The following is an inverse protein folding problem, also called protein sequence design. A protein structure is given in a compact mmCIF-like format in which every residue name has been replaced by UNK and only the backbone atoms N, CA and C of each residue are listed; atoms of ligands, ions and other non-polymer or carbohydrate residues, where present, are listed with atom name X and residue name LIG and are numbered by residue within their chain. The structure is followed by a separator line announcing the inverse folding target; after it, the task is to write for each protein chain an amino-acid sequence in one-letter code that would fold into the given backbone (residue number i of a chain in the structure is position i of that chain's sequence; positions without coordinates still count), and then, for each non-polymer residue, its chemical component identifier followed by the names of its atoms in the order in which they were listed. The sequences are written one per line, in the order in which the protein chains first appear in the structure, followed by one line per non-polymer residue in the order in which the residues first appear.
data_IF_511530254609
#
_entry.id   IF_511530254609
#
_cell.length_a   1.000
_cell.length_b   1.000
_cell.length_c   1.000
_cell.angle_alpha   90.00
_cell.angle_beta   90.00
_cell.angle_gamma   90.00
#
_symmetry.space_group_name_H-M   'P 1'
#
loop_
_entity.id
_entity.type
_entity.pdbx_description
1 polymer ?
#
# COMPACT_ATOMS: atom_id res chain seq x y z
N UNK A 1 -4.29 -1.51 -29.24
CA UNK A 1 -5.39 -1.96 -27.86
C UNK A 1 -4.51 -1.72 -26.82
N UNK A 2 -4.94 -0.85 -25.95
CA UNK A 2 -4.71 -0.43 -24.48
C UNK A 2 -4.50 -2.20 -23.94
N UNK A 3 -3.64 -2.32 -23.47
CA UNK A 3 -3.52 -3.84 -22.97
C UNK A 3 -4.55 -3.86 -21.38
N UNK A 4 -5.13 -4.77 -21.23
CA UNK A 4 -6.29 -4.68 -20.74
C UNK A 4 -5.42 -5.07 -19.15
N UNK A 5 -4.96 -4.25 -17.89
CA UNK A 5 -4.47 -4.63 -16.44
C UNK A 5 -5.68 -5.18 -15.71
N UNK A 6 -5.51 -6.09 -14.96
CA UNK A 6 -6.18 -6.19 -14.02
C UNK A 6 -5.39 -5.82 -13.10
N UNK A 7 -6.03 -5.57 -11.81
CA UNK A 7 -5.69 -4.81 -10.58
C UNK A 7 -6.02 -5.90 -9.01
N UNK A 8 -5.80 -6.58 -8.29
CA UNK A 8 -6.11 -6.71 -7.49
C UNK A 8 -5.38 -6.25 -5.48
N UNK A 9 -6.51 -5.70 -5.43
CA UNK A 9 -5.96 -5.20 -3.75
C UNK A 9 -6.10 -6.08 -2.66
N UNK A 10 -4.55 -6.75 -2.18
CA UNK A 10 -4.46 -7.72 -0.77
C UNK A 10 -4.42 -6.54 0.30
N UNK A 11 -5.11 -6.48 1.25
CA UNK A 11 -5.31 -5.64 2.36
C UNK A 11 -4.84 -6.35 3.30
N UNK A 12 -4.49 -7.93 3.35
CA UNK A 12 -4.48 -8.36 4.93
C UNK A 12 -4.55 -9.82 4.20
N UNK A 13 -3.27 -10.56 4.74
CA UNK A 13 -3.46 -12.24 4.59
C UNK A 13 -4.19 -13.11 5.39
N UNK A 14 -5.15 -13.20 5.41
CA UNK A 14 -6.05 -14.14 6.49
C UNK A 14 -6.42 -15.36 5.21
N UNK A 15 -7.35 -16.46 5.99
CA UNK A 15 -7.53 -17.92 5.71
C UNK A 15 -8.00 -18.10 4.25
N UNK A 16 -8.66 -17.34 4.06
CA UNK A 16 -9.02 -17.41 2.42
C UNK A 16 -8.25 -16.63 1.26
N UNK A 17 -7.94 -16.23 1.98
CA UNK A 17 -6.65 -15.05 0.69
C UNK A 17 -6.18 -15.66 -0.52
N UNK A 18 -5.64 -16.75 -0.12
CA UNK A 18 -4.80 -17.52 -1.25
C UNK A 18 -5.85 -18.07 -2.56
N UNK A 19 -7.02 -18.29 -1.72
CA UNK A 19 -8.21 -18.92 -2.84
C UNK A 19 -8.79 -17.95 -3.23
N UNK A 20 -9.13 -16.62 -2.95
CA UNK A 20 -9.76 -15.47 -3.43
C UNK A 20 -8.97 -14.85 -4.36
N UNK A 21 -7.67 -14.54 -4.05
CA UNK A 21 -6.19 -13.95 -4.82
C UNK A 21 -6.87 -15.31 -6.17
N UNK A 22 -6.62 -16.73 -6.25
CA UNK A 22 -6.94 -17.38 -7.93
C UNK A 22 -8.22 -16.96 -8.47
N UNK A 23 -9.40 -17.15 -7.67
CA UNK A 23 -10.41 -16.54 -7.82
C UNK A 23 -10.90 -14.91 -8.45
N UNK A 24 -9.78 -14.27 -8.35
CA UNK A 24 -9.84 -12.68 -8.79
C UNK A 24 -8.95 -12.55 -10.06
N UNK A 25 -7.77 -13.72 -10.04
CA UNK A 25 -7.05 -13.92 -11.36
C UNK A 25 -7.58 -14.52 -12.56
N UNK A 26 -8.69 -15.73 -12.31
CA UNK A 26 -10.01 -16.21 -13.37
C UNK A 26 -10.67 -15.30 -13.42
N UNK A 27 -11.18 -14.83 -12.78
CA UNK A 27 -11.96 -13.74 -12.90
C UNK A 27 -11.55 -12.56 -14.38
N UNK A 28 -10.54 -11.99 -13.61
CA UNK A 28 -10.40 -10.93 -14.54
C UNK A 28 -9.31 -11.28 -15.94
N UNK A 29 -8.93 -12.89 -15.85
CA UNK A 29 -8.76 -13.21 -17.00
C UNK A 29 -9.86 -13.79 -17.93
N UNK A 30 -10.94 -14.09 -17.29
CA UNK A 30 -12.19 -13.94 -18.26
C UNK A 30 -12.75 -12.38 -19.02
N UNK A 31 -12.34 -11.58 -18.24
CA UNK A 31 -12.59 -10.02 -18.47
C UNK A 31 -11.72 -10.01 -19.78
N UNK A 32 -10.86 -10.50 -19.80
CA UNK A 32 -9.62 -10.63 -21.02
C UNK A 32 -8.47 -9.92 -20.46
N UNK A 33 -8.25 -10.02 -18.90
CA UNK A 33 -6.68 -9.12 -18.39
C UNK A 33 -5.45 -10.02 -18.96
N UNK A 34 -4.74 -9.16 -19.46
CA UNK A 34 -3.63 -9.84 -20.11
C UNK A 34 -2.14 -9.15 -19.29
N UNK A 35 -2.54 -8.80 -17.69
CA UNK A 35 -1.17 -8.26 -17.18
C UNK A 35 -1.81 -8.19 -15.37
N UNK A 36 -1.16 -8.33 -14.68
CA UNK A 36 -2.12 -7.86 -13.18
C UNK A 36 -1.10 -7.09 -12.06
N UNK A 37 -1.48 -6.00 -11.51
CA UNK A 37 -0.90 -5.43 -10.82
C UNK A 37 -1.74 -5.84 -9.24
N UNK A 38 -0.82 -6.22 -8.61
CA UNK A 38 -1.33 -6.84 -7.14
C UNK A 38 -0.74 -5.59 -5.98
N UNK A 39 -1.65 -5.07 -5.22
CA UNK A 39 -1.49 -3.85 -4.91
C UNK A 39 -1.72 -4.69 -2.85
N UNK A 40 -0.23 -4.44 -2.70
CA UNK A 40 -0.32 -4.75 -1.15
C UNK A 40 -0.03 -3.65 -0.21
N UNK A 41 -0.34 -2.59 -0.82
CA UNK A 41 0.15 -0.74 -0.08
C UNK A 41 -0.58 -1.22 1.19
N UNK A 42 -0.82 -0.66 2.05
CA UNK A 42 -0.99 -0.37 3.96
C UNK A 42 -1.25 -1.90 4.25
N UNK A 43 -0.95 -3.06 3.46
CA UNK A 43 -1.08 -4.57 4.26
C UNK A 43 0.00 -5.06 5.39
N UNK A 44 -0.61 -4.93 6.31
CA UNK A 44 0.33 -5.27 7.47
C UNK A 44 0.99 -6.35 7.89
N UNK A 45 0.53 -7.71 6.72
CA UNK A 45 0.78 -9.16 6.79
C UNK A 45 -0.44 -9.54 7.03
N UNK A 46 -0.13 -10.89 7.84
CA UNK A 46 -1.20 -12.41 8.40
C UNK A 46 -0.49 -13.27 8.39
N UNK A 47 -1.41 -14.37 7.49
CA UNK A 47 -0.83 -15.68 8.11
C UNK A 47 0.58 -16.11 6.78
N UNK A 48 1.40 -16.99 7.23
CA UNK A 48 2.38 -17.27 6.64
C UNK A 48 2.16 -18.39 5.68
N UNK A 49 1.24 -19.20 6.09
CA UNK A 49 1.09 -20.00 5.01
C UNK A 49 0.08 -19.51 3.59
N UNK A 50 -0.93 -18.54 3.89
CA UNK A 50 -1.45 -17.91 3.05
C UNK A 50 -0.33 -16.79 1.76
N UNK A 51 0.35 -16.67 2.29
CA UNK A 51 1.88 -15.91 1.78
C UNK A 51 2.29 -16.80 0.81
N UNK A 52 3.05 -17.75 1.56
CA UNK A 52 3.91 -19.33 0.75
C UNK A 52 3.03 -19.47 -0.57
N UNK A 53 1.64 -20.04 0.10
CA UNK A 53 0.93 -20.65 -0.99
C UNK A 53 0.70 -19.79 -2.24
N UNK A 54 0.20 -18.33 -2.24
CA UNK A 54 0.26 -16.89 -2.90
C UNK A 54 1.66 -16.66 -3.97
N UNK A 55 2.71 -16.60 -3.16
CA UNK A 55 3.65 -16.54 -3.95
C UNK A 55 4.15 -17.47 -5.16
N UNK A 56 3.45 -19.41 -4.54
CA UNK A 56 4.19 -20.34 -5.41
C UNK A 56 3.33 -20.15 -6.47
N UNK A 57 1.88 -19.13 -6.56
CA UNK A 57 1.29 -18.86 -8.19
C UNK A 57 2.07 -18.39 -8.89
N UNK A 58 3.35 -17.69 -8.60
CA UNK A 58 3.70 -16.59 -9.53
C UNK A 58 4.72 -17.19 -9.63
N UNK A 59 6.21 -18.01 -8.38
CA UNK A 59 7.42 -18.59 -8.82
C UNK A 59 7.18 -19.65 -9.73
N UNK A 60 8.09 -19.97 -10.42
CA UNK A 60 8.29 -21.36 -11.11
C UNK A 60 9.12 -22.39 -10.02
N UNK A 61 8.29 -23.83 -9.99
CA UNK A 61 8.69 -24.30 -9.30
C UNK A 61 9.85 -24.81 -8.51
N UNK A 62 10.17 -24.67 -7.40
CA UNK A 62 12.12 -25.04 -6.50
C UNK A 62 12.60 -23.64 -6.40
N UNK A 63 11.70 -22.48 -6.99
CA UNK A 63 12.19 -21.28 -6.55
C UNK A 63 11.87 -20.69 -5.29
N UNK A 64 12.77 -20.23 -4.64
CA UNK A 64 12.63 -19.91 -2.61
C UNK A 64 11.57 -18.43 -2.82
N UNK A 65 10.88 -18.98 -1.92
CA UNK A 65 9.97 -18.04 -0.96
C UNK A 65 10.22 -17.47 -0.42
N UNK A 66 10.80 -17.96 0.76
CA UNK A 66 11.31 -17.16 2.28
C UNK A 66 12.23 -18.39 2.55
N UNK A 67 13.19 -17.93 3.55
CA UNK A 67 14.40 -18.95 4.43
C UNK A 67 13.92 -18.24 5.75
N UNK A 68 13.96 -19.29 6.41
CA UNK A 68 13.94 -19.15 8.01
C UNK A 68 15.40 -19.36 8.57
N UNK A 69 15.54 -18.33 9.80
CA UNK A 69 17.40 -18.54 10.27
C UNK A 69 17.28 -18.47 11.68
N UNK A 70 18.22 -19.04 12.44
CA UNK A 70 18.54 -18.61 13.54
C UNK A 70 19.54 -18.04 13.77
N UNK A 71 20.01 -18.11 15.54
CA UNK A 71 21.68 -17.75 15.65
C UNK A 71 22.35 -18.86 15.15
N UNK A 72 22.52 -20.13 14.69
CA UNK A 72 23.02 -20.69 13.79
C UNK A 72 23.09 -20.74 12.61
N UNK A 73 22.44 -19.82 11.84
CA UNK A 73 22.34 -19.98 10.56
C UNK A 73 20.86 -20.06 9.98
N UNK A 74 20.69 -20.26 8.74
CA UNK A 74 19.53 -21.05 7.82
C UNK A 74 19.28 -22.14 8.62
N UNK A 75 17.89 -22.19 9.00
CA UNK A 75 17.37 -23.89 9.76
C UNK A 75 16.49 -23.88 8.93
N UNK A 76 15.28 -23.48 8.34
CA UNK A 76 14.62 -23.77 6.74
C UNK A 76 14.46 -23.19 5.51
N UNK A 77 13.88 -23.47 4.20
CA UNK A 77 13.30 -22.36 3.42
C UNK A 77 12.00 -23.43 2.84
N UNK A 78 11.32 -22.51 2.25
CA UNK A 78 9.94 -22.72 1.85
C UNK A 78 10.00 -22.19 0.21
N UNK A 79 10.45 -22.96 -0.55
CA UNK A 79 10.22 -23.41 -2.20
C UNK A 79 8.77 -22.98 -2.57
N UNK A 80 8.76 -22.50 -3.91
CA UNK A 80 7.45 -23.23 -4.87
C UNK A 80 7.42 -24.46 -4.97
N UNK A 81 6.07 -24.57 -5.47
CA UNK A 81 5.84 -26.07 -5.76
C UNK A 81 4.78 -25.88 -6.11
N UNK A 82 3.85 -26.79 -7.04
CA UNK A 82 2.54 -27.49 -7.48
C UNK A 82 1.76 -28.02 -6.38
N UNK A 83 2.38 -28.66 -4.85
CA UNK A 83 1.91 -28.70 -3.94
C UNK A 83 1.32 -27.88 -3.40
N UNK A 84 1.96 -26.70 -3.51
CA UNK A 84 1.41 -25.33 -2.23
C UNK A 84 0.49 -24.38 -3.09
N UNK A 85 0.73 -24.17 -4.58
CA UNK A 85 -0.60 -23.79 -5.09
C UNK A 85 -1.20 -24.56 -5.99
N UNK A 86 -1.71 -26.20 -5.73
CA UNK A 86 -3.05 -26.74 -6.78
C UNK A 86 -2.32 -27.04 -8.01
N UNK A 87 -1.06 -26.22 -8.56
CA UNK A 87 -0.80 -26.29 -9.95
C UNK A 87 -0.84 -24.92 -10.86
N UNK A 88 -2.00 -24.23 -9.54
CA UNK A 88 -2.39 -22.66 -10.73
C UNK A 88 -0.87 -21.79 -10.48
N UNK A 89 -0.92 -21.34 -11.36
CA UNK A 89 0.42 -20.55 -11.98
C UNK A 89 -0.04 -18.68 -12.81
N UNK A 90 0.67 -18.13 -12.53
CA UNK A 90 0.41 -16.21 -13.26
C UNK A 90 1.55 -16.70 -13.98
N UNK A 91 1.31 -16.46 -15.30
CA UNK A 91 2.39 -16.67 -16.00
C UNK A 91 2.22 -15.36 -17.47
N UNK A 92 0.93 -14.19 -16.82
CA UNK A 92 0.76 -12.80 -17.60
C UNK A 92 2.20 -12.01 -16.45
N UNK A 93 2.28 -10.67 -17.42
CA UNK A 93 2.77 -10.14 -16.33
C UNK A 93 2.56 -9.39 -15.47
N UNK A 94 3.59 -9.44 -14.16
CA UNK A 94 3.00 -8.94 -13.06
C UNK A 94 3.66 -7.03 -12.60
N UNK A 95 3.07 -6.98 -12.17
CA UNK A 95 3.75 -5.58 -10.79
C UNK A 95 3.31 -5.35 -9.42
N UNK A 96 3.67 -5.43 -8.60
CA UNK A 96 3.78 -5.17 -6.76
C UNK A 96 3.72 -3.67 -6.56
N UNK A 97 2.60 -3.52 -6.01
CA UNK A 97 3.04 -2.04 -5.22
C UNK A 97 3.04 -2.43 -4.16
N UNK A 98 4.03 -1.55 -3.46
CA UNK A 98 4.20 -1.46 -1.83
C UNK A 98 4.50 -0.01 -1.18
N UNK A 99 3.95 0.06 0.35
CA UNK A 99 4.66 1.30 0.73
C UNK A 99 4.90 0.86 2.20
N UNK A 100 5.16 2.18 2.91
CA UNK A 100 5.55 1.97 4.62
C UNK A 100 4.53 1.15 5.17
N UNK A 101 3.08 1.27 4.84
CA UNK A 101 1.92 0.19 5.67
C UNK A 101 2.74 -1.11 5.59
N UNK A 102 3.55 -1.90 4.28
CA UNK A 102 3.43 -3.01 3.61
C UNK A 102 4.51 -4.27 4.90
N UNK A 103 3.42 -5.11 5.40
CA UNK A 103 4.60 -5.00 6.78
C UNK A 103 4.38 -6.71 6.43
N UNK A 104 5.29 -7.45 7.26
CA UNK A 104 5.42 -8.83 7.23
C UNK A 104 5.43 -9.80 6.71
N UNK A 105 4.12 -10.70 6.36
CA UNK A 105 3.83 -11.58 5.34
C UNK A 105 3.53 -10.53 3.72
N UNK A 106 3.09 -9.45 3.75
CA UNK A 106 3.43 -8.67 2.74
C UNK A 106 4.53 -8.24 2.35
N UNK A 107 5.54 -8.22 2.84
CA UNK A 107 7.05 -7.61 2.46
C UNK A 107 7.59 -9.22 2.28
N UNK A 108 7.57 -10.48 2.68
CA UNK A 108 7.49 -11.85 2.41
C UNK A 108 6.74 -12.04 0.90
N UNK A 109 6.05 -11.64 0.29
CA UNK A 109 5.37 -11.88 -0.27
C UNK A 109 6.10 -10.83 -1.64
N UNK A 110 6.57 -9.45 -1.49
CA UNK A 110 7.21 -8.55 -2.72
C UNK A 110 8.37 -9.27 -2.31
N UNK A 111 9.14 -9.53 -1.68
CA UNK A 111 10.28 -10.01 -1.73
C UNK A 111 10.81 -11.28 -2.60
N UNK A 112 9.52 -12.08 -2.60
CA UNK A 112 9.52 -13.05 -2.76
C UNK A 112 9.43 -13.15 -4.59
N UNK A 113 8.50 -12.20 -4.74
CA UNK A 113 7.90 -11.98 -5.86
C UNK A 113 9.49 -11.13 -6.82
N UNK A 114 10.34 -10.53 -6.49
CA UNK A 114 10.70 -9.70 -6.75
C UNK A 114 11.99 -10.50 -7.09
N UNK A 115 12.63 -11.13 -5.81
CA UNK A 115 14.22 -12.06 -6.49
C UNK A 115 13.86 -13.22 -7.48
N UNK A 116 13.19 -14.32 -6.87
CA UNK A 116 12.61 -14.94 -7.52
C UNK A 116 12.33 -15.35 -8.82
N UNK A 117 11.02 -14.07 -9.09
CA UNK A 117 10.37 -14.36 -9.90
C UNK A 117 10.75 -12.98 -11.05
N UNK A 118 11.79 -12.23 -10.73
CA UNK A 118 12.29 -11.17 -11.46
C UNK A 118 10.18 -10.00 -11.73
N UNK A 119 9.80 -10.06 -10.69
CA UNK A 119 8.76 -8.89 -10.78
C UNK A 119 8.51 -8.06 -10.24
N UNK A 120 8.82 -6.97 -11.17
CA UNK A 120 9.08 -5.37 -10.54
C UNK A 120 7.81 -5.02 -9.27
N UNK A 121 8.69 -4.87 -8.39
CA UNK A 121 7.99 -4.04 -7.52
C UNK A 121 8.28 -2.48 -7.11
N UNK A 122 6.96 -1.87 -7.01
CA UNK A 122 7.10 -0.11 -7.19
C UNK A 122 6.07 0.67 -6.13
N UNK A 123 6.59 1.36 -5.41
CA UNK A 123 6.32 2.27 -4.36
C UNK A 123 7.36 2.96 -3.46
N UNK A 124 7.10 2.93 -2.26
CA UNK A 124 8.31 3.06 -1.18
C UNK A 124 8.85 1.90 -0.22
N UNK A 125 9.54 2.43 0.83
CA UNK A 125 10.37 1.49 1.12
C UNK A 125 8.77 0.66 2.11
N UNK A 126 9.30 -0.54 2.35
CA UNK A 126 8.09 -1.22 3.61
C UNK A 126 8.37 -1.10 4.99
N UNK A 127 7.60 -1.98 5.95
CA UNK A 127 7.93 -1.43 6.78
C UNK A 127 9.10 -1.98 7.50
N UNK A 128 9.53 -2.93 7.34
CA UNK A 128 10.75 -3.94 7.96
C UNK A 128 10.47 -5.02 8.79
N UNK A 129 9.20 -5.57 8.79
CA UNK A 129 9.37 -6.18 10.14
C UNK A 129 10.10 -7.91 9.75
N UNK A 130 11.67 -8.19 10.05
CA UNK A 130 12.06 -8.98 9.46
C UNK A 130 12.20 -10.19 10.54
N UNK A 131 11.16 -10.19 11.52
CA UNK A 131 11.20 -11.12 12.28
C UNK A 131 10.07 -11.46 12.84
N UNK A 132 10.42 -13.64 13.29
CA UNK A 132 8.95 -14.19 13.58
C UNK A 132 8.91 -14.43 14.87
N UNK A 133 7.64 -14.14 15.43
CA UNK A 133 7.54 -14.29 17.27
C UNK A 133 6.16 -15.82 17.18
N UNK A 134 6.76 -16.17 18.36
CA UNK A 134 5.59 -17.23 18.78
C UNK A 134 5.29 -16.75 20.03
N UNK A 135 3.89 -17.10 19.93
CA UNK A 135 2.96 -16.60 21.52
C UNK A 135 2.90 -17.75 22.13
N UNK A 136 3.03 -17.70 23.06
CA UNK A 136 3.42 -19.28 24.50
C UNK A 136 2.16 -18.61 25.54
N UNK A 137 1.05 -19.38 25.59
CA UNK A 137 0.34 -19.02 26.91
C UNK A 137 0.99 -20.14 28.18
N UNK A 138 0.78 -18.71 28.71
CA UNK A 138 1.26 -18.96 30.51
C UNK A 138 -0.06 -19.34 31.57
N UNK A 139 -1.27 -19.47 31.14
CA UNK A 139 -1.81 -19.52 32.32
C UNK A 139 -2.33 -18.04 32.61
N UNK A 140 -3.79 -18.22 33.44
CA UNK A 140 -4.30 -17.20 34.02
C UNK A 140 -4.25 -15.77 32.91
N UNK A 141 -4.74 -16.36 31.46
CA UNK A 141 -5.15 -15.36 30.73
C UNK A 141 -4.06 -14.04 30.20
N UNK A 142 -2.99 -14.48 30.81
CA UNK A 142 -1.38 -14.46 30.00
C UNK A 142 -0.48 -14.72 28.77
N UNK A 143 0.32 -14.28 28.12
CA UNK A 143 0.77 -15.03 27.09
C UNK A 143 1.95 -14.33 27.04
N UNK A 144 3.16 -15.31 26.35
CA UNK A 144 4.57 -14.42 25.99
C UNK A 144 4.23 -14.41 24.66
N UNK A 145 4.94 -13.54 24.22
CA UNK A 145 5.08 -13.04 22.61
C UNK A 145 6.65 -12.90 22.97
N UNK A 146 7.38 -14.25 22.18
CA UNK A 146 9.05 -14.26 22.01
C UNK A 146 9.56 -14.38 20.35
N UNK A 147 10.45 -13.28 20.20
CA UNK A 147 11.01 -13.60 18.83
C UNK A 147 11.98 -15.26 19.20
N UNK A 148 11.55 -15.73 17.82
CA UNK A 148 12.36 -17.14 17.96
C UNK A 148 12.89 -17.04 16.43
N UNK A 149 13.10 -16.22 15.78
CA UNK A 149 13.35 -16.69 14.61
C UNK A 149 13.59 -15.39 13.54
N UNK A 150 14.53 -15.10 12.84
CA UNK A 150 14.75 -14.66 11.28
C UNK A 150 13.93 -14.97 10.04
N UNK A 151 13.23 -14.57 9.43
CA UNK A 151 13.20 -14.20 7.94
C UNK A 151 14.16 -13.81 7.08
N UNK A 152 14.41 -14.06 6.18
CA UNK A 152 15.48 -13.54 5.38
C UNK A 152 14.59 -14.16 3.79
N UNK A 153 15.07 -12.95 2.58
CA UNK A 153 14.68 -13.15 1.22
C UNK A 153 15.06 -13.96 0.67
N UNK A 154 15.09 -14.42 -0.19
CA UNK A 154 15.34 -15.59 -1.19
C UNK A 154 17.03 -15.35 -1.48
N UNK A 155 17.94 -13.64 -1.30
CA UNK A 155 18.89 -14.03 -1.47
C UNK A 155 19.77 -13.74 0.02
N UNK A 156 18.52 -14.10 0.62
CA UNK A 156 19.41 -13.90 2.28
C UNK A 156 19.59 -12.65 3.14
N UNK A 157 18.93 -11.93 2.46
CA UNK A 157 18.67 -10.64 3.02
C UNK A 157 17.83 -10.29 4.61
N UNK A 158 18.43 -9.65 4.95
CA UNK A 158 17.30 -9.64 6.29
C UNK A 158 16.59 -8.12 6.64
N UNK A 159 15.11 -8.26 6.45
CA UNK A 159 14.72 -6.69 6.02
C UNK A 159 14.30 -6.08 7.39
N UNK A 160 14.58 -6.46 8.88
CA UNK A 160 14.99 -6.07 9.93
C UNK A 160 14.60 -4.79 9.71
N UNK A 161 14.07 -3.69 10.25
CA UNK A 161 14.40 -2.66 10.67
C UNK A 161 14.71 -1.57 8.88
N UNK A 162 14.99 -1.98 7.80
CA UNK A 162 14.72 -2.10 6.57
C UNK A 162 14.20 -1.49 5.25
N UNK A 163 13.06 -2.93 5.82
CA UNK A 163 12.17 -3.23 4.42
C UNK A 163 12.41 -3.68 2.87
N UNK A 164 11.53 -4.24 2.22
CA UNK A 164 12.03 -4.15 1.20
C UNK A 164 11.85 -3.36 0.37
N UNK A 165 13.31 -2.88 -0.15
CA UNK A 165 13.76 -1.95 -1.26
C UNK A 165 12.76 -1.87 -2.66
N UNK A 166 11.82 -0.91 -3.00
CA UNK A 166 11.27 -0.97 -4.40
C UNK A 166 12.32 -0.72 -5.34
N UNK A 167 12.18 -1.47 -6.96
CA UNK A 167 12.37 -1.60 -8.10
C UNK A 167 12.97 -0.01 -8.60
N UNK A 168 11.54 0.39 -8.38
CA UNK A 168 11.08 1.48 -8.61
C UNK A 168 10.34 2.59 -7.89
N UNK A 169 11.18 3.37 -7.22
CA UNK A 169 10.26 4.63 -6.02
C UNK A 169 9.23 5.27 -6.79
N UNK A 170 8.63 5.25 -6.12
CA UNK A 170 6.92 5.92 -6.51
C UNK A 170 6.08 6.52 -5.46
N UNK A 171 6.22 7.97 -4.72
CA UNK A 171 5.27 8.11 -3.45
C UNK A 171 3.95 9.06 -3.74
N UNK A 172 3.03 8.83 -3.45
CA UNK A 172 1.87 9.67 -3.24
C UNK A 172 2.82 11.32 -3.25
N UNK A 173 1.86 12.34 -3.48
CA UNK A 173 2.48 13.55 -3.31
C UNK A 173 2.30 14.12 -1.82
N UNK A 174 3.31 15.20 -1.47
CA UNK A 174 3.50 15.04 0.24
C UNK A 174 1.79 15.73 0.86
N UNK A 175 1.14 16.10 0.27
CA UNK A 175 -0.40 16.43 0.67
C UNK A 175 -1.10 15.18 1.01
N UNK A 176 -0.89 14.11 0.15
CA UNK A 176 -1.45 12.59 0.65
C UNK A 176 -1.36 12.40 2.47
N UNK A 177 0.03 12.81 3.29
CA UNK A 177 0.03 12.78 4.40
C UNK A 177 -0.31 13.42 5.24
N UNK A 178 -1.14 14.75 4.76
CA UNK A 178 -1.36 15.80 5.96
C UNK A 178 -2.57 15.15 6.81
N UNK A 179 -2.65 15.27 7.86
CA UNK A 179 -4.07 15.38 9.11
C UNK A 179 -4.97 16.14 8.57
N UNK A 180 -6.05 15.59 8.49
CA UNK A 180 -7.35 16.20 8.25
C UNK A 180 -7.68 17.16 8.88
N UNK A 181 -8.30 18.47 8.36
CA UNK A 181 -8.88 19.72 8.84
C UNK A 181 -9.58 19.00 9.95
N UNK A 182 -9.19 20.00 11.15
CA UNK A 182 -10.24 20.29 12.77
C UNK A 182 -11.99 20.24 11.90
N UNK A 183 -12.89 19.59 12.91
CA UNK A 183 -14.25 19.75 12.34
C UNK A 183 -14.45 20.04 13.92
N UNK A 184 -14.25 19.83 14.63
CA UNK A 184 -14.78 21.08 16.07
C UNK A 184 -14.31 22.38 15.84
N UNK A 185 -14.13 22.72 15.07
CA UNK A 185 -13.72 24.31 15.06
C UNK A 185 -13.67 25.04 13.64
N UNK A 186 -14.05 26.14 13.52
CA UNK A 186 -14.50 27.04 12.75
C UNK A 186 -13.15 27.64 12.30
N UNK A 187 -12.33 27.47 10.76
CA UNK A 187 -11.85 28.06 10.77
C UNK A 187 -12.11 29.63 9.52
N UNK A 188 -11.78 30.67 9.58
CA UNK A 188 -11.63 31.60 9.08
C UNK A 188 -10.76 32.63 8.76
N UNK A 189 -11.19 33.83 7.88
CA UNK A 189 -10.17 35.25 7.26
C UNK A 189 -9.46 35.88 8.95
N UNK A 190 -7.82 35.77 8.52
CA UNK A 190 -7.61 36.42 9.52
C UNK A 190 -6.58 35.94 10.75
N UNK A 191 -6.81 34.18 10.57
CA UNK A 191 -6.37 33.11 11.22
C UNK A 191 -5.29 32.84 11.15
N UNK A 192 -4.04 32.71 11.59
CA UNK A 192 -2.80 31.72 11.61
C UNK A 192 -2.70 30.54 11.75
N UNK A 193 -2.45 29.38 11.65
CA UNK A 193 -2.17 27.92 12.53
C UNK A 193 -1.69 27.01 11.67
N UNK A 194 -1.24 26.15 12.23
CA UNK A 194 -0.64 25.11 11.19
C UNK A 194 -1.89 24.06 10.12
N UNK A 195 -3.42 23.86 11.03
CA UNK A 195 -4.68 23.89 10.30
C UNK A 195 -4.87 24.77 9.38
N UNK A 196 -4.39 26.27 9.04
CA UNK A 196 -4.62 26.89 8.08
C UNK A 196 -3.89 26.45 7.40
N UNK A 197 -2.16 26.55 7.23
CA UNK A 197 -1.51 25.78 6.44
C UNK A 197 -1.77 24.28 5.68
N UNK A 198 -2.43 23.70 6.69
CA UNK A 198 -2.62 22.54 5.87
C UNK A 198 -3.70 22.77 4.88
N UNK A 199 -4.94 23.50 5.38
CA UNK A 199 -6.17 24.03 4.43
C UNK A 199 -5.36 24.71 2.79
N UNK A 200 -4.72 25.51 3.28
CA UNK A 200 -3.36 25.95 2.08
C UNK A 200 -2.79 25.44 1.28
N UNK A 201 -2.30 23.95 1.64
CA UNK A 201 -1.74 22.82 1.00
C UNK A 201 -3.07 21.98 0.47
N UNK A 202 -4.01 21.69 0.99
CA UNK A 202 -4.72 21.03 0.21
C UNK A 202 -5.54 21.73 -0.66
N UNK A 203 -5.81 23.42 -0.38
CA UNK A 203 -6.44 23.93 -1.47
C UNK A 203 -4.97 24.14 -3.00
N UNK A 204 -4.28 24.24 -2.40
CA UNK A 204 -2.87 24.14 -3.55
C UNK A 204 -3.14 22.98 -4.36
N UNK A 205 -3.19 22.03 -3.83
CA UNK A 205 -3.41 20.16 -4.30
C UNK A 205 -4.83 20.43 -5.62
N UNK A 206 -5.38 21.18 -4.80
CA UNK A 206 -6.77 21.10 -5.83
C UNK A 206 -6.25 22.60 -7.11
N UNK A 207 -5.70 23.35 -7.38
CA UNK A 207 -5.02 24.04 -8.34
C UNK A 207 -5.20 25.25 -7.79
N UNK A 208 -5.72 25.94 -6.71
CA UNK A 208 -5.65 26.84 -6.24
C UNK A 208 -4.29 27.57 -5.45
N UNK A 209 -4.20 28.74 -5.73
CA UNK A 209 -3.09 29.76 -5.82
C UNK A 209 -2.84 30.16 -3.97
N UNK A 210 -3.06 29.01 -3.41
CA UNK A 210 -2.72 28.71 -1.82
C UNK A 210 -1.80 29.11 -1.24
N UNK A 211 -1.27 29.64 0.02
CA UNK A 211 0.25 29.33 0.47
C UNK A 211 0.41 29.78 1.45
N UNK A 212 1.33 29.02 2.47
CA UNK A 212 1.66 29.48 3.69
C UNK A 212 0.32 29.38 5.11
N UNK A 213 0.33 29.68 6.31
CA UNK A 213 -0.10 29.36 7.19
C UNK A 213 -1.12 30.30 8.07
N UNK A 214 -1.50 31.56 6.59
CA UNK A 214 -2.50 32.63 7.28
C UNK A 214 -4.02 32.59 5.99
N UNK A 215 -4.78 32.78 6.56
CA UNK A 215 -6.37 32.81 5.89
C UNK A 215 -6.35 34.05 5.41
N UNK A 216 -6.21 34.21 4.08
CA UNK A 216 -5.68 35.42 3.19
C UNK A 216 -7.07 35.32 2.89
N UNK A 217 -7.12 36.45 1.77
CA UNK A 217 -8.22 36.30 0.87
C UNK A 217 -8.33 35.62 -0.68
N UNK A 218 -7.38 35.11 -0.71
CA UNK A 218 -7.07 34.27 -1.72
C UNK A 218 -7.38 32.60 -1.00
N UNK A 219 -7.55 32.46 0.64
CA UNK A 219 -8.35 31.19 0.76
C UNK A 219 -9.26 31.41 1.00
N UNK A 220 -9.99 32.67 1.47
CA UNK A 220 -11.12 32.99 0.94
C UNK A 220 -12.24 32.35 0.07
N UNK A 221 -11.15 33.15 -1.34
CA UNK A 221 -11.86 33.07 -2.47
C UNK A 221 -11.76 31.26 -2.87
N UNK A 222 -10.49 31.22 -2.32
CA UNK A 222 -10.64 29.09 -2.44
C UNK A 222 -11.75 28.19 -1.94
N UNK A 223 -11.67 28.81 -1.04
CA UNK A 223 -12.71 27.99 0.06
C UNK A 223 -14.21 28.06 -0.84
N UNK A 224 -14.75 29.43 -1.28
CA UNK A 224 -16.25 29.59 -1.39
C UNK A 224 -16.03 28.97 -2.88
N UNK A 225 -14.74 28.98 -3.77
CA UNK A 225 -14.93 28.02 -4.96
C UNK A 225 -15.14 26.89 -4.43
N UNK A 226 -14.70 26.37 -3.67
CA UNK A 226 -14.77 24.41 -3.51
C UNK A 226 -16.55 24.59 -2.97
N UNK A 227 -16.77 25.30 -1.71
CA UNK A 227 -17.91 25.39 -1.75
C UNK A 227 -18.74 25.54 -2.21
N UNK A 228 -18.90 26.42 -3.63
CA UNK A 228 -19.93 26.46 -4.68
C UNK A 228 -20.13 25.05 -5.55
N UNK A 229 -18.29 24.31 -5.29
CA UNK A 229 -18.70 23.11 -6.60
C UNK A 229 -19.32 21.87 -5.70
N UNK A 230 -19.11 21.94 -4.69
CA UNK A 230 -20.34 21.23 -3.49
C UNK A 230 -21.32 21.30 -3.24
N UNK A 231 -21.80 22.82 -3.83
CA UNK A 231 -23.16 22.82 -3.57
C UNK A 231 -23.40 22.97 -2.00
N UNK A 232 -22.37 23.75 -1.11
CA UNK A 232 -22.34 24.11 0.12
C UNK A 232 -22.79 25.81 -0.09
N UNK A 233 -23.61 25.85 1.49
CA UNK A 233 -22.96 27.23 1.88
C UNK A 233 -22.06 28.03 1.20
N UNK A 234 -22.07 29.17 1.01
CA UNK A 234 -20.83 29.89 0.51
C UNK A 234 -20.59 31.23 1.39
N UNK A 235 -19.86 30.74 2.33
CA UNK A 235 -19.84 30.84 3.45
C UNK A 235 -18.07 31.93 3.54
N UNK A 236 -17.52 31.29 2.62
CA UNK A 236 -16.09 31.46 2.78
C UNK A 236 -15.43 30.89 4.11
N UNK A 237 -15.61 30.12 4.84
CA UNK A 237 -15.34 29.79 6.28
C UNK A 237 -15.05 28.20 5.90
N UNK A 238 -14.44 27.64 6.83
CA UNK A 238 -14.03 25.96 6.86
C UNK A 238 -14.35 25.51 8.10
N UNK A 239 -16.20 24.94 7.77
CA UNK A 239 -17.11 24.45 8.72
C UNK A 239 -16.09 22.70 8.94
N UNK A 240 -16.98 22.39 9.38
CA UNK A 240 -16.89 20.39 9.42
C UNK A 240 -17.54 20.09 8.05
N UNK A 241 -18.50 20.72 7.50
CA UNK A 241 -18.83 20.27 6.15
C UNK A 241 -18.34 20.64 4.81
N UNK A 242 -17.46 21.71 5.43
CA UNK A 242 -16.53 22.76 4.15
C UNK A 242 -15.53 21.24 4.15
N UNK A 243 -15.11 21.30 5.77
CA UNK A 243 -13.84 20.27 5.59
C UNK A 243 -13.81 18.94 5.17
N UNK A 244 -14.67 18.41 5.00
CA UNK A 244 -15.15 16.93 4.81
C UNK A 244 -15.43 17.69 2.57
N UNK A 245 -15.60 18.57 2.49
CA UNK A 245 -15.65 18.66 0.97
C UNK A 245 -14.24 18.63 0.31
N UNK A 246 -13.64 19.14 1.17
CA UNK A 246 -11.89 19.59 0.86
C UNK A 246 -11.00 18.81 0.77
N UNK A 247 -10.96 17.58 1.74
CA UNK A 247 -10.45 16.60 2.03
C UNK A 247 -11.06 15.68 1.34
N UNK A 248 -12.70 15.03 0.22
CA UNK A 248 -13.26 14.64 -0.31
C UNK A 248 -12.43 15.20 -1.78
N UNK A 249 -12.55 16.11 -2.12
CA UNK A 249 -11.61 16.63 -3.40
C UNK A 249 -10.41 16.56 -3.25
N UNK A 250 -10.24 16.56 -2.45
CA UNK A 250 -8.39 15.72 -2.22
C UNK A 250 -8.24 14.46 -2.59
N UNK A 251 -8.88 13.54 -2.19
CA UNK A 251 -8.87 12.66 -2.33
C UNK A 251 -9.00 12.14 -3.73
N UNK A 252 -10.14 12.75 -4.19
CA UNK A 252 -10.44 12.23 -5.59
C UNK A 252 -9.18 12.54 -6.80
N UNK A 253 -8.63 14.00 -6.40
CA UNK A 253 -6.90 14.67 -7.07
C UNK A 253 -5.89 13.27 -6.51
N UNK A 254 -5.99 12.45 -5.83
CA UNK A 254 -4.91 12.04 -5.36
C UNK A 254 -5.23 10.49 -5.88
N UNK A 255 -6.21 10.07 -6.42
CA UNK A 255 -6.72 8.70 -6.92
C UNK A 255 -5.83 9.04 -8.39
N UNK A 256 -5.82 10.19 -9.28
CA UNK A 256 -5.32 10.91 -10.47
C UNK A 256 -3.36 11.17 -10.49
N UNK A 257 -3.32 11.05 -9.15
CA UNK A 257 -1.65 11.59 -8.89
C UNK A 257 -1.27 10.37 -8.03
N UNK A 258 -1.82 8.90 -8.13
CA UNK A 258 -1.41 7.75 -7.75
C UNK A 258 -0.04 7.47 -8.49
N UNK A 259 1.38 7.78 -8.39
CA UNK A 259 2.38 7.53 -8.56
C UNK A 259 2.99 6.38 -9.33
N UNK A 260 2.67 5.51 -7.83
CA UNK A 260 3.09 4.00 -8.18
C UNK A 260 2.34 3.40 -8.78
N UNK A 261 0.47 3.34 -8.87
CA UNK A 261 -0.23 3.05 -9.87
C UNK A 261 0.04 3.09 -11.48
N UNK A 262 0.46 4.30 -11.70
CA UNK A 262 0.63 5.07 -13.20
C UNK A 262 1.86 4.46 -13.67
N UNK A 263 2.94 4.37 -12.50
CA UNK A 263 4.38 3.57 -12.97
C UNK A 263 4.16 2.48 -13.55
N UNK A 264 3.53 0.89 -12.70
CA UNK A 264 3.07 0.35 -12.70
C UNK A 264 2.23 -0.38 -14.00
N UNK A 265 1.63 0.44 -14.14
CA UNK A 265 0.71 0.99 -15.74
C UNK A 265 1.57 1.59 -16.79
N UNK A 266 2.56 1.66 -16.73
CA UNK A 266 3.75 2.48 -18.00
C UNK A 266 4.60 0.66 -17.71
N UNK A 267 5.11 0.30 -16.47
CA UNK A 267 5.65 -0.94 -17.08
C UNK A 267 5.34 -2.02 -17.70
N UNK A 268 3.82 -2.10 -17.61
CA UNK A 268 3.20 -3.64 -18.18
C UNK A 268 2.46 -3.08 -19.65
N UNK A 269 2.70 -1.35 -20.02
CA UNK A 269 2.18 -0.90 -20.82
C UNK A 269 3.39 -1.71 -22.04
N UNK A 270 4.72 -1.40 -21.90
CA UNK A 270 5.95 -2.00 -22.75
C UNK A 270 5.85 -3.44 -23.35
#
# INVERSE_FOLDING_TARGET
MKKKIGKIEITTFGESTASELKEGIESLRKKGAKSFILDVRQNPGGLLDQVQIMASMFLEDGKTIVKFADDSGVISETKASAALDEGFKVTEPVVVLVDGGSASAAEIFAAALQESADIPVVGTETFGKGTVQNVKELGDNSELKMTVMKWLTPNEEWVNEQGVMPDHQADFPEYAYLAPLPRDKELKEGQSSEAVDRLNQFLSALGYRTTGDTFDQTTVSAVQAVQQKAELEVTGKVNAETAQAIEKAVTDQLKQEDHAYLKAVELLSK
#
